data_IF_257042723531
#
_entry.id   IF_257042723531
#
_cell.length_a   1.000
_cell.length_b   1.000
_cell.length_c   1.000
_cell.angle_alpha   90.00
_cell.angle_beta   90.00
_cell.angle_gamma   90.00
#
_symmetry.space_group_name_H-M   'P 1'
#
loop_
_entity.id
_entity.type
_entity.pdbx_description
1 polymer ?
#
# COMPACT_ATOMS: atom_id res chain seq x y z
N UNK A 1 54.41 -23.60 16.04
CA UNK A 1 53.69 -22.93 15.28
C UNK A 1 52.09 -23.26 14.85
N UNK A 2 51.83 -24.42 14.66
CA UNK A 2 50.38 -24.98 14.05
C UNK A 2 49.02 -24.49 15.01
N UNK A 3 49.93 -24.38 16.11
CA UNK A 3 48.72 -23.95 17.53
C UNK A 3 48.15 -22.85 17.71
N UNK A 4 49.03 -21.72 17.14
CA UNK A 4 48.87 -20.46 17.47
C UNK A 4 47.61 -19.81 16.14
N UNK A 5 47.88 -20.51 14.59
CA UNK A 5 47.01 -20.48 14.29
C UNK A 5 45.11 -20.64 14.67
N UNK A 6 45.35 -21.88 15.41
CA UNK A 6 44.10 -22.47 16.13
C UNK A 6 43.19 -21.28 16.76
N UNK A 7 43.78 -20.53 17.68
CA UNK A 7 43.06 -20.21 19.02
C UNK A 7 42.85 -18.53 17.78
N UNK A 8 43.13 -17.91 17.53
CA UNK A 8 42.69 -16.83 16.42
C UNK A 8 42.06 -17.36 15.40
N UNK A 9 41.86 -18.39 14.91
CA UNK A 9 40.90 -18.71 14.26
C UNK A 9 39.69 -18.99 14.84
N UNK A 10 39.62 -19.75 16.05
CA UNK A 10 38.49 -20.21 16.73
C UNK A 10 38.13 -18.64 17.35
N UNK A 11 38.67 -17.68 17.47
CA UNK A 11 38.39 -16.12 17.95
C UNK A 11 37.73 -15.13 16.74
N UNK A 12 37.93 -15.59 16.16
CA UNK A 12 37.40 -14.76 14.38
C UNK A 12 36.15 -15.34 13.62
N UNK A 13 35.76 -16.70 14.32
CA UNK A 13 34.64 -17.64 14.17
C UNK A 13 33.58 -17.46 15.52
N UNK A 14 33.98 -16.59 16.16
CA UNK A 14 33.09 -16.26 16.77
C UNK A 14 32.20 -14.97 16.91
N UNK A 15 33.09 -14.21 16.26
CA UNK A 15 32.67 -13.48 16.11
C UNK A 15 32.25 -12.41 14.17
N UNK A 16 32.81 -13.41 13.44
CA UNK A 16 32.35 -13.36 11.98
C UNK A 16 30.83 -14.48 12.07
N UNK A 17 30.75 -15.36 13.03
CA UNK A 17 29.29 -15.68 12.62
C UNK A 17 28.22 -14.91 13.09
N UNK A 18 28.28 -14.10 14.01
CA UNK A 18 26.93 -13.17 14.56
C UNK A 18 26.77 -12.03 13.49
N UNK A 19 28.08 -11.12 12.90
CA UNK A 19 28.10 -10.31 11.63
C UNK A 19 27.63 -10.73 10.71
N UNK A 20 27.64 -11.77 10.33
CA UNK A 20 27.45 -12.82 9.33
C UNK A 20 25.83 -13.02 9.68
N UNK A 21 25.37 -13.24 10.04
CA UNK A 21 23.79 -13.46 10.58
C UNK A 21 23.33 -12.15 10.33
N UNK A 22 23.87 -11.59 11.11
CA UNK A 22 23.17 -9.93 10.84
C UNK A 22 23.25 -9.46 9.69
N UNK A 23 24.12 -9.24 8.86
CA UNK A 23 24.02 -8.97 6.94
C UNK A 23 23.22 -9.82 6.68
N UNK A 24 23.18 -11.08 6.72
CA UNK A 24 21.94 -11.60 5.90
C UNK A 24 20.31 -11.29 6.55
N UNK A 25 20.17 -11.53 8.22
CA UNK A 25 18.61 -10.78 8.64
C UNK A 25 18.65 -9.20 7.66
N UNK A 26 19.75 -8.49 7.74
CA UNK A 26 19.65 -7.39 6.91
C UNK A 26 19.12 -7.20 5.43
N UNK A 27 19.53 -8.12 4.68
CA UNK A 27 19.50 -8.34 3.28
C UNK A 27 17.96 -8.96 3.16
N UNK A 28 17.77 -9.72 4.24
CA UNK A 28 16.01 -10.47 4.25
C UNK A 28 14.97 -9.42 4.52
N UNK A 29 15.74 -8.70 5.62
CA UNK A 29 14.52 -7.02 5.61
C UNK A 29 14.88 -6.56 4.49
N UNK A 30 15.84 -6.04 3.80
CA UNK A 30 15.43 -5.51 2.67
C UNK A 30 14.50 -5.90 0.89
N UNK A 31 14.86 -7.01 0.89
CA UNK A 31 14.32 -7.96 -0.28
C UNK A 31 12.26 -7.97 -0.04
N UNK A 32 12.01 -7.56 1.60
CA UNK A 32 10.98 -7.97 2.49
C UNK A 32 10.25 -6.48 1.74
N UNK A 33 10.97 -5.60 2.14
CA UNK A 33 10.32 -3.91 2.25
C UNK A 33 10.03 -3.24 0.56
N UNK A 34 10.97 -4.30 -0.18
CA UNK A 34 11.04 -3.65 -1.80
C UNK A 34 9.93 -4.41 -2.21
N UNK A 35 9.85 -5.83 -1.64
CA UNK A 35 8.98 -6.41 -2.41
C UNK A 35 7.65 -6.08 -1.91
N UNK A 36 7.05 -5.70 -0.45
CA UNK A 36 5.82 -5.25 0.02
C UNK A 36 5.60 -3.87 -0.85
N UNK A 37 6.72 -2.94 -1.40
CA UNK A 37 6.53 -1.67 -1.83
C UNK A 37 6.18 -1.93 -2.95
N UNK A 38 6.73 -2.65 -3.84
CA UNK A 38 6.15 -2.80 -5.27
C UNK A 38 4.91 -3.32 -5.34
N UNK A 39 4.79 -4.55 -4.49
CA UNK A 39 3.20 -5.02 -4.15
C UNK A 39 2.03 -3.68 -4.03
N UNK A 40 2.45 -3.20 -3.15
CA UNK A 40 1.72 -1.95 -3.18
C UNK A 40 1.39 -0.83 -4.00
N UNK A 41 2.38 -0.71 -4.68
CA UNK A 41 2.50 0.30 -5.81
C UNK A 41 1.40 -0.51 -7.19
N UNK A 42 2.22 -1.79 -7.47
CA UNK A 42 1.01 -2.30 -8.52
C UNK A 42 -0.39 -2.12 -8.09
N UNK A 43 -0.88 -2.59 -6.71
CA UNK A 43 -2.11 -2.87 -6.33
C UNK A 43 -2.91 -1.57 -6.50
N UNK A 44 -2.01 -0.43 -6.29
CA UNK A 44 -2.71 0.78 -6.21
C UNK A 44 -2.88 1.45 -7.25
N UNK A 45 -2.38 0.84 -8.40
CA UNK A 45 -2.14 1.36 -10.11
C UNK A 45 -3.30 0.00 -10.65
N UNK A 46 -3.65 -0.97 -10.58
CA UNK A 46 -4.14 -1.62 -10.55
C UNK A 46 -6.04 -1.03 -10.18
N UNK A 47 -5.96 -0.83 -9.15
CA UNK A 47 -7.21 -0.29 -8.38
C UNK A 47 -7.73 0.99 -8.96
N UNK A 48 -6.63 1.80 -9.41
CA UNK A 48 -6.83 3.14 -10.60
C UNK A 48 -7.46 3.16 -11.12
N UNK A 49 -6.75 1.86 -12.60
CA UNK A 49 -7.42 1.42 -13.44
C UNK A 49 -8.80 1.39 -13.40
N UNK A 50 -8.93 0.22 -12.63
CA UNK A 50 -10.45 -0.51 -12.34
C UNK A 50 -11.33 0.98 -11.89
N UNK A 51 -10.87 1.53 -10.85
CA UNK A 51 -11.56 2.95 -10.57
C UNK A 51 -12.32 3.56 -11.95
N UNK A 52 -11.01 4.40 -12.76
CA UNK A 52 -11.00 4.54 -14.01
C UNK A 52 -11.88 3.96 -14.97
N UNK A 53 -11.74 2.70 -15.45
CA UNK A 53 -12.61 2.17 -15.80
C UNK A 53 -14.20 2.01 -15.65
N UNK A 54 -14.17 1.72 -14.20
CA UNK A 54 -15.91 1.96 -13.71
C UNK A 54 -16.32 3.07 -13.98
N UNK A 55 -15.42 4.30 -13.86
CA UNK A 55 -16.24 5.74 -13.78
C UNK A 55 -16.39 6.23 -15.44
N UNK A 56 -15.71 5.47 -16.05
CA UNK A 56 -15.88 5.97 -17.49
C UNK A 56 -17.10 4.91 -18.15
N UNK A 57 -17.71 3.83 -17.49
CA UNK A 57 -18.32 2.71 -17.66
C UNK A 57 -20.17 3.64 -17.26
N UNK A 58 -19.54 4.25 -15.83
CA UNK A 58 -20.66 5.41 -15.43
C UNK A 58 -21.42 6.19 -16.68
N UNK A 59 -20.32 6.91 -16.66
CA UNK A 59 -20.91 7.89 -17.86
C UNK A 59 -21.18 7.08 -19.23
N UNK A 60 -20.67 6.49 -19.52
CA UNK A 60 -21.14 5.13 -21.02
C UNK A 60 -22.77 4.57 -20.51
N UNK A 61 -23.49 4.60 -19.54
CA UNK A 61 -24.63 4.40 -18.88
C UNK A 61 -25.50 5.36 -18.75
N UNK A 62 -24.77 6.56 -18.27
CA UNK A 62 -25.62 8.16 -18.26
C UNK A 62 -25.87 8.29 -19.76
N UNK A 63 -25.27 8.18 -20.74
CA UNK A 63 -25.36 8.24 -22.41
C UNK A 63 -26.93 7.21 -23.14
N UNK A 64 -26.80 5.94 -22.48
CA UNK A 64 -27.38 5.00 -22.53
C UNK A 64 -28.57 5.20 -21.60
N UNK A 65 -28.81 5.83 -20.69
CA UNK A 65 -30.26 6.42 -19.73
C UNK A 65 -30.55 7.05 -20.49
N UNK A 66 -29.94 8.61 -20.55
CA UNK A 66 -30.54 9.27 -21.40
C UNK A 66 -31.13 9.15 -23.04
N UNK A 67 -30.60 7.88 -23.29
CA UNK A 67 -30.90 8.29 -24.67
C UNK A 67 -31.91 6.85 -24.86
N UNK A 68 -32.10 6.08 -23.64
CA UNK A 68 -33.30 5.18 -23.49
C UNK A 68 -34.64 6.16 -23.01
N UNK A 69 -34.47 7.01 -22.42
CA UNK A 69 -35.30 8.16 -21.57
C UNK A 69 -36.23 8.98 -22.76
N UNK A 70 -35.84 9.03 -24.14
CA UNK A 70 -36.15 9.65 -25.11
C UNK A 70 -37.26 8.87 -25.90
N UNK A 71 -38.08 7.49 -25.61
CA UNK A 71 -39.04 6.85 -25.64
C UNK A 71 -40.15 7.30 -24.00
N UNK A 72 -41.06 7.61 -24.20
CA UNK A 72 -42.15 7.70 -23.91
C UNK A 72 -42.51 6.93 -22.76
N UNK A 73 -42.81 5.76 -23.32
CA UNK A 73 -43.36 4.63 -22.96
C UNK A 73 -42.23 3.83 -21.97
N UNK A 74 -41.16 3.96 -22.63
CA UNK A 74 -40.23 3.18 -21.54
C UNK A 74 -39.18 4.11 -20.68
N UNK A 75 -39.57 5.45 -20.36
CA UNK A 75 -39.25 5.75 -19.49
C UNK A 75 -38.61 5.94 -17.76
N UNK A 76 -40.18 5.58 -17.75
CA UNK A 76 -39.61 4.85 -16.37
C UNK A 76 -38.94 4.20 -15.79
N UNK A 77 -39.44 2.72 -16.83
CA UNK A 77 -38.18 1.40 -16.45
C UNK A 77 -36.94 1.79 -17.21
N UNK A 78 -36.49 2.68 -18.30
CA UNK A 78 -34.96 3.09 -18.65
C UNK A 78 -34.89 3.51 -17.25
N UNK A 79 -35.23 4.81 -16.68
CA UNK A 79 -35.19 5.35 -15.30
C UNK A 79 -34.17 4.21 -14.61
N UNK A 80 -35.28 3.96 -13.78
CA UNK A 80 -34.78 2.64 -12.93
C UNK A 80 -34.26 1.78 -13.64
N UNK A 81 -33.80 1.45 -14.56
CA UNK A 81 -32.59 0.06 -14.69
C UNK A 81 -31.29 0.53 -14.58
N UNK A 82 -31.33 2.05 -15.79
CA UNK A 82 -29.95 2.66 -15.52
C UNK A 82 -29.46 2.93 -14.45
N UNK A 83 -30.45 3.32 -13.17
CA UNK A 83 -29.59 4.52 -12.28
C UNK A 83 -29.49 3.15 -11.33
N UNK A 84 -30.05 1.92 -11.02
CA UNK A 84 -29.80 0.58 -10.31
C UNK A 84 -28.27 0.24 -10.78
N UNK A 85 -27.85 0.52 -12.10
CA UNK A 85 -27.01 -0.19 -12.66
C UNK A 85 -25.33 0.57 -11.91
N UNK A 86 -26.10 1.79 -12.70
CA UNK A 86 -24.76 2.79 -11.88
C UNK A 86 -24.70 2.66 -10.31
N UNK A 87 -25.82 2.89 -9.59
CA UNK A 87 -26.05 2.91 -8.34
C UNK A 87 -24.78 1.35 -7.95
N UNK A 88 -25.19 0.18 -8.59
CA UNK A 88 -24.37 -0.71 -8.10
C UNK A 88 -22.79 -0.74 -8.49
N UNK A 89 -22.34 0.29 -9.76
CA UNK A 89 -20.99 0.06 -10.21
C UNK A 89 -20.62 1.44 -8.98
N UNK A 90 -21.01 2.71 -8.52
CA UNK A 90 -20.54 3.30 -7.49
C UNK A 90 -20.17 2.63 -6.44
N UNK A 91 -21.36 1.40 -5.62
CA UNK A 91 -21.16 0.32 -4.73
C UNK A 91 -20.28 0.25 -4.43
N UNK A 92 -19.68 -0.52 -5.85
CA UNK A 92 -18.62 -1.81 -5.94
C UNK A 92 -17.50 -0.93 -6.03
N UNK A 93 -17.25 0.36 -6.31
CA UNK A 93 -16.01 1.33 -6.09
C UNK A 93 -15.85 1.84 -4.65
N UNK A 94 -16.98 1.81 -3.46
CA UNK A 94 -17.05 2.09 -2.34
C UNK A 94 -16.85 0.99 -1.59
N UNK A 95 -16.92 -0.17 -2.30
CA UNK A 95 -16.50 -1.84 -1.52
C UNK A 95 -15.18 -1.51 -1.10
N UNK A 96 -14.28 -1.28 -2.78
CA UNK A 96 -12.50 -1.20 -2.93
C UNK A 96 -11.89 -0.33 -1.76
N UNK A 97 -12.46 0.88 -1.51
CA UNK A 97 -11.74 1.93 -0.63
C UNK A 97 -11.64 1.25 0.67
N UNK A 98 -12.37 -0.04 0.99
CA UNK A 98 -12.03 -0.91 2.21
C UNK A 98 -10.74 -1.28 2.34
N UNK A 99 -10.16 -1.58 0.67
CA UNK A 99 -8.63 -2.45 0.75
C UNK A 99 -7.49 -1.53 0.55
N UNK A 100 -7.94 -0.37 1.13
CA UNK A 100 -6.97 1.13 0.63
C UNK A 100 -5.67 0.60 1.83
N UNK A 101 -4.25 0.58 1.32
CA UNK A 101 -3.27 0.49 2.57
C UNK A 101 -2.91 0.87 3.46
N UNK A 102 -3.57 2.53 3.94
CA UNK A 102 -3.80 3.12 4.83
C UNK A 102 -4.95 4.22 5.21
N UNK A 103 -5.33 4.58 5.58
CA UNK A 103 -6.14 5.59 6.23
C UNK A 103 -6.62 6.98 5.41
N UNK A 104 -5.17 7.73 5.16
CA UNK A 104 -5.19 8.62 4.23
C UNK A 104 -5.78 8.08 2.60
N UNK A 105 -5.13 7.43 2.44
CA UNK A 105 -5.13 6.90 1.07
C UNK A 105 -6.89 6.09 1.08
N UNK A 106 -7.50 5.78 1.95
CA UNK A 106 -9.08 5.05 2.16
C UNK A 106 -9.79 6.18 1.97
N UNK A 107 -9.33 7.69 2.98
CA UNK A 107 -10.34 8.48 2.93
C UNK A 107 -10.14 9.48 1.62
N UNK A 108 -9.19 9.60 1.23
CA UNK A 108 -9.19 10.23 -0.45
C UNK A 108 -9.93 9.99 -1.32
N UNK A 109 -9.77 7.95 -0.94
CA UNK A 109 -9.87 7.23 -2.51
C UNK A 109 -11.86 7.40 -1.97
N UNK A 110 -12.60 7.24 -0.73
CA UNK A 110 -13.60 7.41 -0.60
C UNK A 110 -14.33 9.23 -0.95
N UNK A 111 -13.84 9.93 -0.60
CA UNK A 111 -13.92 11.16 -1.50
C UNK A 111 -14.32 11.34 -2.66
N UNK A 112 -13.48 10.70 -3.06
CA UNK A 112 -13.69 10.38 -4.71
C UNK A 112 -14.18 9.72 -5.37
N UNK A 113 -15.04 8.99 -4.96
CA UNK A 113 -16.26 7.96 -5.15
C UNK A 113 -17.71 9.01 -4.77
N UNK A 114 -17.61 9.39 -3.78
CA UNK A 114 -18.78 10.56 -3.26
C UNK A 114 -18.89 11.75 -4.46
N UNK A 115 -17.54 12.22 -4.61
CA UNK A 115 -17.69 13.13 -6.20
C UNK A 115 -18.34 12.61 -7.29
N UNK A 116 -17.63 11.19 -7.65
CA UNK A 116 -18.61 10.67 -8.49
C UNK A 116 -19.92 10.93 -8.57
N UNK A 117 -20.48 10.29 -7.28
CA UNK A 117 -21.77 10.19 -6.93
C UNK A 117 -22.71 11.80 -7.13
N UNK A 118 -21.50 12.61 -6.82
CA UNK A 118 -22.54 14.00 -7.46
C UNK A 118 -22.84 13.88 -8.53
N UNK A 119 -21.61 14.30 -9.52
CA UNK A 119 -22.14 13.62 -10.34
C UNK A 119 -22.65 13.46 -11.30
N UNK A 120 -23.07 11.51 -10.87
CA UNK A 120 -24.13 11.15 -11.17
C UNK A 120 -25.55 11.88 -11.06
N UNK A 121 -25.21 12.39 -9.67
CA UNK A 121 -27.17 12.89 -8.92
C UNK A 121 -26.90 14.47 -10.14
N UNK A 122 -26.30 14.60 -10.55
CA UNK A 122 -26.25 15.95 -11.70
C UNK A 122 -26.89 15.19 -13.05
N UNK A 123 -26.20 14.06 -13.73
CA UNK A 123 -26.60 13.66 -14.59
C UNK A 123 -28.26 13.56 -14.34
N UNK A 124 -28.50 12.46 -12.93
CA UNK A 124 -29.80 12.07 -13.08
C UNK A 124 -30.99 13.17 -13.26
N UNK A 125 -30.92 14.62 -12.72
CA UNK A 125 -31.54 15.43 -12.89
C UNK A 125 -31.35 15.97 -14.14
N UNK A 126 -30.36 15.97 -15.07
CA UNK A 126 -30.56 16.12 -16.64
C UNK A 126 -31.31 15.21 -17.48
N UNK A 127 -31.05 14.04 -16.87
CA UNK A 127 -31.96 13.01 -17.35
C UNK A 127 -33.52 13.34 -17.07
N UNK A 128 -33.95 13.16 -15.65
CA UNK A 128 -35.36 13.97 -15.60
C UNK A 128 -36.12 15.15 -16.26
N UNK A 129 -35.09 16.24 -16.68
CA UNK A 129 -35.63 16.83 -16.88
C UNK A 129 -35.53 16.98 -18.49
N UNK A 130 -34.67 15.93 -19.15
CA UNK A 130 -34.77 15.88 -20.24
C UNK A 130 -36.01 15.04 -20.74
N UNK A 131 -36.55 14.31 -19.83
CA UNK A 131 -38.06 13.34 -20.22
C UNK A 131 -39.06 13.81 -19.77
N UNK A 132 -38.75 15.55 -19.84
CA UNK A 132 -39.89 16.39 -19.21
C UNK A 132 -40.51 16.79 -17.64
N UNK A 133 -40.62 17.75 -17.06
CA UNK A 133 -40.86 17.76 -15.69
C UNK A 133 -42.64 17.61 -15.65
N UNK A 134 -43.12 16.40 -15.05
CA UNK A 134 -44.89 16.62 -14.64
C UNK A 134 -45.18 16.37 -13.82
N UNK A 135 -46.23 15.68 -13.11
CA UNK A 135 -46.27 15.68 -11.35
C UNK A 135 -45.99 14.68 -11.06
N UNK A 136 -45.61 13.59 -12.04
CA UNK A 136 -44.51 12.01 -11.33
C UNK A 136 -43.24 12.25 -11.48
N UNK A 137 -41.91 13.02 -12.66
CA UNK A 137 -40.90 13.48 -12.15
C UNK A 137 -40.60 14.64 -11.66
N UNK A 138 -41.36 15.34 -11.24
CA UNK A 138 -41.01 16.81 -10.42
C UNK A 138 -40.36 16.20 -9.07
N UNK A 139 -40.58 15.18 -8.74
CA UNK A 139 -40.45 15.06 -7.11
C UNK A 139 -39.45 14.57 -7.04
N UNK A 140 -38.67 13.30 -8.08
CA UNK A 140 -37.42 12.58 -8.67
C UNK A 140 -36.45 13.64 -9.21
N UNK A 141 -37.20 14.58 -9.41
CA UNK A 141 -36.18 15.77 -9.90
C UNK A 141 -35.60 16.42 -9.02
N UNK A 142 -36.53 17.20 -7.88
CA UNK A 142 -36.22 17.94 -7.03
C UNK A 142 -35.29 17.24 -5.90
N UNK A 143 -35.63 16.21 -5.53
CA UNK A 143 -34.73 15.27 -4.72
C UNK A 143 -33.66 14.66 -5.21
N UNK A 144 -33.38 14.46 -6.80
CA UNK A 144 -31.89 14.58 -7.36
C UNK A 144 -31.21 15.88 -7.30
N UNK A 145 -31.79 17.33 -6.96
CA UNK A 145 -31.15 18.16 -7.26
C UNK A 145 -30.33 18.37 -5.92
N UNK A 146 -31.82 18.95 -4.88
CA UNK A 146 -31.07 18.80 -3.64
C UNK A 146 -30.26 17.80 -2.96
N UNK A 147 -30.22 16.66 -3.28
CA UNK A 147 -29.51 15.72 -2.87
C UNK A 147 -27.70 15.90 -3.27
N UNK A 148 -27.51 16.04 -4.50
CA UNK A 148 -26.41 16.60 -5.71
C UNK A 148 -25.81 17.57 -4.71
N UNK A 149 -26.24 18.83 -4.93
CA UNK A 149 -26.50 19.85 -4.26
C UNK A 149 -25.50 20.06 -2.74
N UNK A 150 -26.61 19.50 -2.08
CA UNK A 150 -25.87 19.20 -0.27
C UNK A 150 -25.03 18.30 0.10
N UNK A 151 -24.58 17.61 -1.01
CA UNK A 151 -23.36 16.21 -1.07
C UNK A 151 -22.38 17.37 -1.40
N UNK A 152 -22.06 17.50 -2.75
CA UNK A 152 -20.92 18.89 -2.81
C UNK A 152 -20.45 19.56 -1.85
N UNK A 153 -21.52 20.55 -0.76
CA UNK A 153 -21.66 21.19 -0.21
C UNK A 153 -20.56 20.47 0.97
N UNK A 154 -21.36 19.35 1.28
CA UNK A 154 -20.70 18.41 2.54
C UNK A 154 -19.51 18.31 2.09
N UNK A 155 -18.82 17.46 1.07
CA UNK A 155 -17.78 17.12 0.52
C UNK A 155 -16.66 18.23 -0.02
N UNK A 156 -17.23 19.47 -0.15
CA UNK A 156 -16.18 21.06 -0.02
C UNK A 156 -14.91 20.90 0.74
N UNK A 157 -15.39 21.04 2.11
CA UNK A 157 -14.15 21.19 3.11
C UNK A 157 -12.71 20.09 2.99
N UNK A 158 -13.81 18.70 2.47
CA UNK A 158 -12.63 17.55 2.32
C UNK A 158 -12.01 17.29 1.21
N UNK A 159 -12.18 18.68 0.01
CA UNK A 159 -11.29 18.41 -0.97
C UNK A 159 -9.76 18.82 -0.53
N UNK A 160 -9.09 18.17 -1.68
CA UNK A 160 -7.78 18.68 -1.72
C UNK A 160 -7.54 20.19 -1.96
N UNK A 161 -6.53 20.77 -1.72
CA UNK A 161 -6.68 22.69 -1.75
C UNK A 161 -6.78 22.99 -3.21
N UNK A 162 -6.27 22.07 -4.30
CA UNK A 162 -6.47 22.19 -5.23
C UNK A 162 -8.20 22.46 -6.12
N UNK A 163 -8.75 21.05 -5.59
CA UNK A 163 -9.89 20.46 -5.11
C UNK A 163 -10.96 21.59 -4.77
N UNK A 164 -10.49 22.54 -3.88
CA UNK A 164 -11.17 23.52 -3.52
C UNK A 164 -11.23 24.66 -4.03
N UNK A 165 -10.02 25.21 -4.58
CA UNK A 165 -10.10 26.16 -5.56
C UNK A 165 -10.72 26.27 -7.01
N UNK A 166 -11.02 24.73 -7.49
CA UNK A 166 -11.96 23.93 -8.48
C UNK A 166 -13.66 24.35 -8.40
N UNK A 167 -13.63 23.86 -7.29
CA UNK A 167 -15.11 24.16 -6.79
C UNK A 167 -15.74 25.53 -6.17
N UNK A 168 -14.45 25.89 -6.04
CA UNK A 168 -15.41 27.82 -5.67
C UNK A 168 -15.15 28.43 -6.75
N UNK A 169 -14.00 28.01 -8.08
CA UNK A 169 -13.87 28.31 -9.44
C UNK A 169 -15.45 28.26 -10.07
N UNK A 170 -16.07 27.09 -9.88
CA UNK A 170 -16.86 26.24 -10.42
C UNK A 170 -18.22 26.85 -9.70
N UNK A 171 -18.53 26.76 -8.79
CA UNK A 171 -19.51 27.42 -7.74
C UNK A 171 -19.63 29.35 -8.12
N UNK A 172 -18.88 29.95 -8.37
CA UNK A 172 -18.72 31.11 -8.87
C UNK A 172 -19.34 31.43 -10.14
N UNK A 173 -18.96 30.42 -10.98
CA UNK A 173 -18.94 30.20 -12.52
C UNK A 173 -20.60 30.87 -13.19
N UNK A 174 -20.37 31.48 -14.03
CA UNK A 174 -21.90 31.75 -14.81
C UNK A 174 -22.85 30.51 -15.09
N UNK A 175 -21.89 29.15 -15.68
CA UNK A 175 -22.69 28.21 -16.03
C UNK A 175 -23.41 27.59 -14.44
N UNK A 176 -22.91 27.08 -13.34
CA UNK A 176 -23.13 27.29 -12.65
C UNK A 176 -24.45 27.97 -12.11
N UNK A 177 -24.39 29.27 -12.04
CA UNK A 177 -25.39 30.26 -11.91
C UNK A 177 -26.91 29.99 -12.88
N UNK A 178 -26.43 29.83 -13.76
CA UNK A 178 -27.49 29.17 -15.12
C UNK A 178 -28.02 27.97 -14.56
N UNK A 179 -27.61 27.11 -14.69
CA UNK A 179 -28.22 26.05 -14.38
C UNK A 179 -28.49 25.85 -13.20
N UNK A 180 -28.39 26.68 -12.00
CA UNK A 180 -28.88 26.46 -10.91
C UNK A 180 -30.67 26.93 -10.80
N UNK A 181 -30.60 28.46 -11.83
CA UNK A 181 -31.59 28.56 -11.75
C UNK A 181 -32.60 28.17 -13.01
N UNK A 182 -32.15 27.26 -13.58
CA UNK A 182 -32.52 26.52 -14.49
C UNK A 182 -33.48 25.09 -13.14
N UNK A 183 -32.69 25.04 -12.85
CA UNK A 183 -33.10 23.68 -11.69
C UNK A 183 -34.40 24.97 -11.04
N UNK A 184 -34.29 25.54 -9.85
CA UNK A 184 -34.46 26.15 -9.53
C UNK A 184 -36.42 26.57 -10.38
N UNK A 185 -36.10 26.75 -11.22
CA UNK A 185 -37.26 27.24 -12.01
C UNK A 185 -38.19 25.83 -12.67
N UNK A 186 -37.72 25.13 -12.68
CA UNK A 186 -38.09 23.21 -12.69
C UNK A 186 -39.01 22.29 -11.53
N UNK A 187 -38.04 23.14 -10.65
CA UNK A 187 -38.76 22.76 -9.55
C UNK A 187 -39.94 23.98 -8.82
N UNK A 188 -39.90 24.73 -9.42
CA UNK A 188 -40.85 25.97 -9.41
C UNK A 188 -42.20 25.78 -9.89
N UNK A 189 -42.09 24.98 -10.82
CA UNK A 189 -42.72 24.85 -12.40
C UNK A 189 -43.00 26.36 -13.02
N UNK A 190 -42.00 27.01 -13.13
CA UNK A 190 -41.84 28.49 -13.43
C UNK A 190 -40.73 28.26 -15.02
N UNK A 191 -41.09 29.30 -16.07
CA UNK A 191 -40.94 29.29 -17.03
C UNK A 191 -39.28 29.64 -16.84
N UNK A 192 -38.60 28.29 -17.94
CA UNK A 192 -37.02 28.79 -18.10
C UNK A 192 -36.37 30.21 -18.00
N UNK A 193 -35.60 30.76 -16.97
CA UNK A 193 -35.06 31.93 -17.10
C UNK A 193 -34.61 31.94 -18.66
N UNK A 194 -33.93 30.98 -19.31
CA UNK A 194 -32.75 30.77 -20.34
C UNK A 194 -33.26 30.23 -21.53
N UNK A 195 -32.70 29.94 -22.75
CA UNK A 195 -32.92 29.34 -24.01
C UNK A 195 -33.06 27.51 -23.50
N UNK A 196 -33.30 26.68 -23.89
CA UNK A 196 -33.07 25.15 -23.70
C UNK A 196 -31.37 24.72 -24.16
N UNK A 197 -31.37 25.14 -25.30
CA UNK A 197 -29.79 25.01 -25.63
C UNK A 197 -29.08 25.57 -24.99
N UNK A 198 -29.28 26.76 -24.49
CA UNK A 198 -27.99 27.71 -23.35
C UNK A 198 -27.85 26.96 -22.50
N UNK A 199 -29.02 26.58 -21.23
CA UNK A 199 -29.05 25.74 -19.89
C UNK A 199 -28.39 24.68 -20.24
N UNK A 200 -28.50 23.24 -21.52
CA UNK A 200 -28.06 22.23 -22.00
C UNK A 200 -26.47 22.49 -21.80
N UNK A 201 -26.15 23.56 -22.49
CA UNK A 201 -24.35 23.98 -22.63
C UNK A 201 -23.98 24.02 -21.24
N UNK A 202 -24.81 24.86 -20.71
CA UNK A 202 -24.00 25.05 -18.85
C UNK A 202 -24.41 23.80 -18.23
N UNK A 203 -25.10 22.85 -18.60
CA UNK A 203 -25.05 21.47 -17.71
C UNK A 203 -24.13 20.34 -17.93
N UNK A 204 -23.54 20.72 -19.60
CA UNK A 204 -22.30 20.16 -19.83
C UNK A 204 -20.96 20.67 -19.52
N UNK A 205 -21.11 21.78 -18.86
CA UNK A 205 -20.17 22.26 -18.73
C UNK A 205 -19.79 22.16 -17.34
N UNK A 206 -20.51 22.03 -16.08
CA UNK A 206 -20.68 21.67 -15.13
C UNK A 206 -20.64 20.47 -15.11
N UNK A 207 -21.35 19.46 -15.30
CA UNK A 207 -20.63 17.77 -15.64
C UNK A 207 -19.55 17.73 -15.87
N UNK A 208 -18.85 18.42 -16.27
CA UNK A 208 -17.40 18.19 -17.09
C UNK A 208 -16.63 18.68 -15.96
N UNK A 209 -16.76 20.01 -15.46
CA UNK A 209 -16.26 20.40 -14.22
C UNK A 209 -16.10 19.03 -13.07
N UNK A 210 -17.58 18.71 -12.87
CA UNK A 210 -17.72 17.69 -11.60
C UNK A 210 -16.86 16.81 -11.69
N UNK A 211 -16.95 15.90 -12.92
CA UNK A 211 -16.01 14.91 -13.45
C UNK A 211 -14.52 15.17 -13.65
N UNK A 212 -14.20 16.47 -13.61
CA UNK A 212 -12.60 16.93 -13.06
C UNK A 212 -12.26 16.74 -11.79
N UNK A 213 -13.28 16.87 -10.73
CA UNK A 213 -12.81 17.40 -9.03
C UNK A 213 -12.77 15.52 -8.73
N UNK A 214 -13.68 14.96 -9.59
CA UNK A 214 -13.41 13.14 -8.97
C UNK A 214 -12.19 12.88 -9.98
N UNK A 215 -11.59 12.99 -10.86
CA UNK A 215 -10.44 12.64 -11.82
C UNK A 215 -8.89 13.37 -10.82
N UNK A 216 -9.34 14.54 -10.27
CA UNK A 216 -8.27 15.17 -9.48
C UNK A 216 -8.29 14.41 -8.12
N UNK A 217 -9.55 14.08 -7.47
CA UNK A 217 -9.19 13.45 -6.52
C UNK A 217 -8.53 11.98 -6.43
N UNK A 218 -8.88 11.53 -7.49
CA UNK A 218 -8.45 9.88 -7.52
C UNK A 218 -6.97 10.01 -7.76
N UNK A 219 -6.53 10.54 -8.90
CA UNK A 219 -5.47 10.92 -8.85
C UNK A 219 -4.29 11.38 -7.61
N UNK A 220 -4.93 12.44 -7.02
CA UNK A 220 -4.25 12.62 -5.61
C UNK A 220 -4.16 11.18 -4.86
N UNK A 221 -5.39 10.81 -4.67
CA UNK A 221 -5.19 9.51 -4.10
C UNK A 221 -4.17 8.46 -4.12
N UNK A 222 -3.94 7.85 -5.00
CA UNK A 222 -3.16 6.96 -6.09
C UNK A 222 -1.70 7.86 -6.17
N UNK A 223 -1.32 9.00 -6.00
CA UNK A 223 -0.25 9.83 -5.64
C UNK A 223 -0.15 9.60 -4.31
N UNK A 224 -0.50 9.52 -3.27
CA UNK A 224 -0.51 9.39 -1.56
C UNK A 224 0.00 7.87 -1.44
N UNK A 225 -0.59 6.66 -2.50
CA UNK A 225 -0.16 5.30 -1.98
C UNK A 225 0.86 5.20 -2.62
N UNK A 226 1.33 5.67 -3.73
CA UNK A 226 2.50 5.81 -4.51
C UNK A 226 3.77 6.30 -3.36
N UNK A 227 3.64 7.55 -3.28
CA UNK A 227 4.52 8.18 -2.14
C UNK A 227 4.82 7.17 -1.17
N UNK A 228 3.85 6.88 -0.45
CA UNK A 228 4.01 6.34 0.80
C UNK A 228 4.81 5.07 0.74
N UNK A 229 4.50 4.07 -0.62
CA UNK A 229 5.34 3.13 -0.87
C UNK A 229 7.11 3.44 -1.18
N UNK A 230 7.16 4.64 -1.67
CA UNK A 230 8.38 5.54 -1.58
C UNK A 230 8.98 5.47 -0.45
N UNK A 231 8.27 6.30 0.66
CA UNK A 231 9.17 6.29 1.84
C UNK A 231 9.36 5.36 2.59
N UNK A 232 8.75 4.31 2.55
CA UNK A 232 8.84 3.05 3.27
C UNK A 232 9.99 2.19 2.45
N UNK A 233 10.24 2.28 1.48
CA UNK A 233 11.17 1.99 0.61
C UNK A 233 12.49 2.51 0.45
N UNK A 234 12.68 3.80 0.87
CA UNK A 234 13.92 4.52 1.22
C UNK A 234 14.05 4.63 2.92
N UNK A 235 12.81 4.77 3.64
CA UNK A 235 13.35 3.94 5.12
C UNK A 235 14.13 2.84 5.69
N UNK A 236 13.41 2.22 4.57
CA UNK A 236 14.09 0.38 4.59
C UNK A 236 15.22 0.15 4.05
N UNK A 237 16.25 1.29 2.89
CA UNK A 237 17.08 1.03 2.51
C UNK A 237 18.44 2.08 3.73
N UNK A 238 17.72 2.86 3.99
CA UNK A 238 18.32 3.88 5.22
C UNK A 238 18.72 3.04 6.51
N UNK A 239 18.01 2.03 6.96
CA UNK A 239 17.92 1.23 8.09
C UNK A 239 18.36 0.09 7.86
N UNK A 240 18.38 -0.60 6.33
CA UNK A 240 19.53 -1.63 6.25
C UNK A 240 20.93 -1.20 6.06
N UNK A 241 21.48 -0.19 5.64
CA UNK A 241 22.37 1.10 5.23
C UNK A 241 23.10 1.28 6.37
N UNK A 242 22.48 1.25 7.78
CA UNK A 242 22.86 1.62 8.96
C UNK A 242 23.41 0.47 9.85
N UNK A 243 22.23 -0.37 9.24
CA UNK A 243 22.87 -1.91 9.67
C UNK A 243 24.15 -2.46 9.36
N UNK A 244 24.15 -2.50 7.85
CA UNK A 244 25.21 -3.38 7.14
C UNK A 244 26.91 -2.39 7.77
N UNK A 245 26.22 -0.50 7.88
CA UNK A 245 27.98 0.25 8.33
C UNK A 245 28.23 -0.46 9.56
N UNK A 246 26.65 -0.60 10.70
CA UNK A 246 27.26 -1.10 12.38
C UNK A 246 28.09 -2.70 12.02
N UNK A 247 27.12 -3.40 11.40
CA UNK A 247 28.12 -4.61 11.16
C UNK A 247 29.88 -4.55 10.54
N UNK A 248 30.05 -3.89 9.69
CA UNK A 248 31.37 -3.74 8.92
C UNK A 248 32.02 -2.69 10.03
N UNK A 249 31.27 -1.74 11.22
CA UNK A 249 32.84 -1.13 12.11
C UNK A 249 33.00 -2.37 13.24
N UNK A 250 31.79 -3.27 13.72
CA UNK A 250 32.08 -4.24 14.59
C UNK A 250 32.94 -5.02 13.88
N UNK A 251 32.71 -5.58 12.67
CA UNK A 251 34.07 -6.20 12.08
C UNK A 251 35.53 -5.32 12.00
N UNK A 252 35.49 -3.91 12.05
CA UNK A 252 37.09 -3.41 11.63
C UNK A 252 37.31 -3.76 13.58
N UNK A 253 36.08 -3.20 14.77
CA UNK A 253 36.83 -2.87 15.98
C UNK A 253 37.28 -4.33 16.22
N UNK A 254 36.51 -5.51 15.96
CA UNK A 254 36.95 -6.88 16.29
C UNK A 254 38.00 -7.10 16.03
N UNK A 255 38.58 -6.86 14.69
CA UNK A 255 39.81 -7.34 13.84
C UNK A 255 41.07 -6.55 14.14
N UNK A 256 40.77 -5.11 14.56
CA UNK A 256 41.49 -4.57 15.28
C UNK A 256 41.94 -5.04 16.80
N UNK A 257 40.99 -5.37 17.86
CA UNK A 257 41.24 -6.05 18.81
C UNK A 257 42.36 -7.22 18.97
N UNK A 258 41.89 -8.28 18.03
CA UNK A 258 42.48 -9.42 17.61
C UNK A 258 43.53 -9.07 17.33
N UNK A 259 44.40 -8.01 16.48
CA UNK A 259 45.36 -7.54 16.22
C UNK A 259 46.57 -7.09 17.45
N UNK A 260 45.62 -6.20 18.08
CA UNK A 260 46.19 -5.86 19.47
C UNK A 260 46.50 -6.40 20.65
N UNK A 261 46.17 -7.45 20.58
CA UNK A 261 46.69 -8.68 21.53
C UNK A 261 47.97 -9.12 21.07
N UNK A 262 48.69 -9.17 21.97
CA UNK A 262 50.29 -9.74 22.13
C UNK A 262 50.12 -11.36 22.83
N UNK A 263 50.49 -11.72 21.72
CA UNK A 263 50.46 -13.18 22.00
C UNK A 263 51.75 -13.43 22.67
N UNK A 264 51.77 -14.29 24.12
CA UNK A 264 52.90 -14.11 24.95
C UNK A 264 53.46 -15.27 23.89
N UNK A 265 54.51 -15.34 24.16
CA UNK A 265 55.79 -16.47 23.72
C UNK A 265 55.78 -16.77 24.75
N UNK A 266 55.07 -18.10 25.54
CA UNK A 266 55.71 -18.42 26.45
C UNK A 266 57.32 -19.27 26.23
N UNK A 267 57.99 -19.08 26.37
CA UNK A 267 59.21 -19.80 26.04
C UNK A 267 59.40 -21.32 26.70
N UNK A 268 59.34 -21.77 26.17
CA UNK A 268 59.52 -23.36 26.38
C UNK A 268 60.99 -23.53 27.24
N UNK A 269 61.10 -23.20 28.35
CA UNK A 269 61.95 -23.67 29.36
C UNK A 269 62.32 -25.05 29.15
N UNK A 270 62.85 -25.65 28.62
CA UNK A 270 63.33 -26.91 28.79
C UNK A 270 64.21 -27.45 30.08
N UNK A 271 63.69 -28.08 31.05
CA UNK A 271 64.72 -27.83 32.46
C UNK A 271 65.39 -28.92 31.81
N UNK A 272 66.18 -28.66 31.82
CA UNK A 272 68.19 -29.38 32.02
C UNK A 272 68.04 -30.03 33.24
N UNK A 273 67.17 -30.98 33.50
CA UNK A 273 67.46 -32.12 34.59
C UNK A 273 68.64 -32.55 34.01
N UNK A 274 70.01 -32.22 34.61
CA UNK A 274 70.71 -33.06 35.05
C UNK A 274 70.64 -34.01 35.80
N UNK A 275 69.70 -35.21 35.71
CA UNK A 275 69.52 -36.22 36.38
C UNK A 275 70.81 -37.30 36.23
N UNK A 276 71.29 -37.40 37.33
CA UNK A 276 72.03 -38.36 38.01
C UNK A 276 71.94 -39.94 37.55
N UNK A 277 72.21 -40.43 36.08
CA UNK A 277 71.51 -41.94 35.75
C UNK A 277 71.97 -42.56 36.73
N UNK A 278 71.10 -43.07 37.83
CA UNK A 278 71.46 -44.53 38.34
C UNK A 278 71.38 -46.02 37.19
N UNK A 279 72.23 -46.68 37.37
CA UNK A 279 72.40 -47.80 36.33
C UNK A 279 71.01 -48.63 37.04
N UNK A 280 70.58 -49.19 36.14
CA UNK A 280 69.05 -50.23 35.75
C UNK A 280 69.42 -51.43 36.71
N UNK A 281 68.86 -51.67 37.37
CA UNK A 281 69.24 -53.20 38.26
C UNK A 281 67.69 -53.53 37.21
N UNK A 282 68.23 -55.07 36.91
CA UNK A 282 67.25 -55.64 36.36
C UNK A 282 66.42 -56.55 36.88
N UNK A 283 64.75 -55.72 36.57
CA UNK A 283 63.84 -56.27 37.14
C UNK A 283 62.61 -56.79 36.61
N UNK A 284 62.30 -58.45 36.65
CA UNK A 284 61.71 -59.18 36.23
C UNK A 284 60.78 -58.57 35.30
N UNK A 285 60.60 -58.96 34.12
CA UNK A 285 59.41 -58.40 33.47
C UNK A 285 57.80 -59.38 34.44
N UNK A 286 57.04 -58.09 34.05
CA UNK A 286 55.43 -58.41 34.38
C UNK A 286 54.85 -57.79 33.50
N UNK A 287 54.28 -58.28 32.72
CA UNK A 287 53.32 -57.45 31.76
C UNK A 287 52.04 -57.11 32.50
N UNK A 288 51.90 -55.62 32.40
CA UNK A 288 50.54 -55.02 32.68
C UNK A 288 49.62 -55.68 31.01
N UNK A 289 48.42 -56.39 31.86
CA UNK A 289 47.36 -56.61 31.43
C UNK A 289 46.96 -55.39 30.10
N UNK A 290 46.09 -55.88 29.07
CA UNK A 290 45.86 -54.41 28.34
C UNK A 290 44.40 -54.71 29.04
N UNK A 291 44.01 -53.66 29.08
CA UNK A 291 42.55 -52.71 29.53
C UNK A 291 41.54 -53.47 28.49
N UNK A 292 40.88 -54.55 28.77
CA UNK A 292 39.34 -54.98 27.91
C UNK A 292 38.30 -54.13 27.33
N UNK A 293 38.31 -53.95 25.89
CA UNK A 293 37.55 -52.97 25.00
C UNK A 293 36.37 -53.06 25.90
N UNK A 294 35.78 -51.58 26.30
CA UNK A 294 34.07 -51.74 26.49
C UNK A 294 33.62 -52.59 25.60
N UNK A 295 32.11 -53.26 25.83
CA UNK A 295 31.49 -53.95 24.88
C UNK A 295 30.10 -52.88 24.91
N UNK A 296 30.52 -52.39 23.63
CA UNK A 296 29.46 -51.47 22.43
C UNK A 296 28.13 -52.50 22.50
N UNK A 297 28.52 -53.34 23.06
CA UNK A 297 26.85 -54.44 22.99
C UNK A 297 25.79 -53.97 23.92
N UNK A 298 26.43 -53.44 24.98
CA UNK A 298 25.22 -52.55 26.19
C UNK A 298 24.56 -51.52 25.36
N UNK A 299 25.22 -50.45 24.65
CA UNK A 299 24.41 -49.47 24.74
C UNK A 299 23.30 -49.63 23.32
N UNK A 300 23.90 -50.50 22.51
CA UNK A 300 22.77 -50.69 21.36
C UNK A 300 21.60 -51.64 21.59
N UNK A 301 21.64 -52.34 22.53
CA UNK A 301 20.12 -53.20 23.26
C UNK A 301 19.26 -51.94 23.37
N UNK A 302 19.55 -51.29 24.78
CA UNK A 302 19.08 -50.18 24.92
C UNK A 302 18.13 -49.49 23.79
N UNK A 303 18.65 -49.04 23.42
CA UNK A 303 17.74 -48.23 21.80
C UNK A 303 17.06 -48.93 20.97
N UNK A 304 16.77 -50.34 21.25
CA UNK A 304 16.09 -51.43 20.23
C UNK A 304 14.52 -51.51 21.13
N UNK A 305 14.25 -51.31 22.45
CA UNK A 305 13.51 -51.29 23.72
C UNK A 305 12.36 -49.76 23.64
N UNK A 306 12.90 -48.60 22.87
CA UNK A 306 11.50 -48.14 23.15
C UNK A 306 10.89 -47.87 21.96
#
# INVERSE_FOLDING_TARGET
MKYLRSVRGRMLCIAFVPAGALVVVAVVIAFFLVHQANRTRDSALDAADAAGRTARAVVALQGQRSAAMSAPDQRTAAYANFTQRIDTAIAGLRDHTRYAPDAESAYQQTTAVELLSVAEGMDRSDSLALAGIDGVTRRPFTEAVAAYRAELDRLAPQLTESGRIAYESLTRSADWSRLAAVEDAFAAAEPLPVPESTWRSAAYTVSQQLGGLYSQQSQYAVQLTLDDGRRTLAGAIAASTALLLSAGLLLVVVRRLVARVPVPVVPIMVPTMQAAIPRPRHARSRRPRLPEPWPMKAVLDDLRRR
#
